data_IF_789900588286
#
_entry.id   IF_789900588286
#
_cell.length_a   1.000
_cell.length_b   1.000
_cell.length_c   1.000
_cell.angle_alpha   90.00
_cell.angle_beta   90.00
_cell.angle_gamma   90.00
#
_symmetry.space_group_name_H-M   'P 1'
#
loop_
_entity.id
_entity.type
_entity.pdbx_description
1 polymer ?
#
# COMPACT_ATOMS: atom_id res chain seq x y z
N UNK A 1 18.40 -14.18 18.27
CA UNK A 1 17.98 -15.50 17.24
C UNK A 1 17.23 -15.03 16.23
N UNK A 2 17.40 -15.61 15.50
CA UNK A 2 17.51 -15.26 13.90
C UNK A 2 15.64 -16.10 13.84
N UNK A 3 15.20 -15.10 13.17
CA UNK A 3 14.06 -15.50 13.22
C UNK A 3 13.42 -15.88 11.55
N UNK A 4 13.46 -16.95 11.21
CA UNK A 4 13.23 -17.73 10.17
C UNK A 4 11.78 -16.69 9.31
N UNK A 5 10.77 -17.39 9.96
CA UNK A 5 9.58 -16.30 9.53
C UNK A 5 9.50 -14.67 8.91
N UNK A 6 10.90 -13.80 9.34
CA UNK A 6 10.94 -12.74 8.70
C UNK A 6 10.93 -12.48 7.56
N UNK A 7 11.64 -13.86 6.27
CA UNK A 7 11.96 -14.18 5.43
C UNK A 7 10.95 -14.17 4.74
N UNK A 8 10.59 -13.81 3.67
CA UNK A 8 9.17 -13.75 2.74
C UNK A 8 9.75 -14.10 1.79
N UNK A 9 9.60 -14.85 0.53
CA UNK A 9 10.00 -15.80 -0.79
C UNK A 9 8.71 -15.57 -1.41
N UNK A 10 8.50 -14.51 -2.47
CA UNK A 10 7.14 -14.47 -3.33
C UNK A 10 7.25 -15.74 -4.06
N UNK A 11 5.76 -15.89 -4.37
CA UNK A 11 5.77 -16.68 -5.67
C UNK A 11 6.52 -16.62 -6.87
N UNK A 12 6.79 -17.35 -7.37
CA UNK A 12 8.36 -16.82 -8.80
C UNK A 12 7.28 -16.93 -9.76
N UNK A 13 5.52 -17.24 -9.83
CA UNK A 13 5.18 -17.54 -10.93
C UNK A 13 4.24 -16.13 -10.67
N UNK A 14 4.41 -15.46 -9.99
CA UNK A 14 3.69 -14.09 -9.71
C UNK A 14 3.48 -13.31 -10.47
N UNK A 15 3.84 -13.30 -12.13
CA UNK A 15 3.68 -12.21 -13.18
C UNK A 15 2.95 -13.32 -13.83
N UNK A 16 3.14 -14.29 -13.74
CA UNK A 16 2.34 -15.18 -15.03
C UNK A 16 0.92 -15.00 -15.76
N UNK A 17 0.12 -14.61 -14.90
CA UNK A 17 -1.25 -14.37 -15.35
C UNK A 17 -1.88 -12.72 -15.26
N UNK A 18 -1.35 -12.07 -14.43
CA UNK A 18 -1.35 -11.01 -14.25
C UNK A 18 -1.05 -10.02 -15.41
N UNK A 19 -2.35 -9.09 -16.00
CA UNK A 19 -1.78 -8.00 -17.35
C UNK A 19 -1.91 -6.70 -16.66
N UNK A 20 -0.81 -6.25 -17.58
CA UNK A 20 0.79 -4.98 -16.77
C UNK A 20 0.26 -3.88 -18.25
N UNK A 21 -0.42 -2.84 -17.91
CA UNK A 21 -1.01 -2.05 -18.59
C UNK A 21 0.21 -0.62 -18.31
N UNK A 22 0.68 0.18 -19.59
CA UNK A 22 1.61 1.38 -19.26
C UNK A 22 0.46 2.17 -18.74
N UNK A 23 1.06 3.57 -17.63
CA UNK A 23 0.06 4.51 -17.56
C UNK A 23 0.76 5.22 -18.36
N UNK A 24 -0.24 5.83 -19.66
CA UNK A 24 -0.06 6.60 -20.21
C UNK A 24 1.73 6.83 -20.67
N UNK A 25 2.34 7.92 -20.69
CA UNK A 25 3.81 8.16 -20.64
C UNK A 25 4.23 8.05 -19.94
N UNK A 26 4.32 8.04 -19.08
CA UNK A 26 5.10 7.92 -17.57
C UNK A 26 5.80 6.88 -17.39
N UNK A 27 6.30 5.56 -18.57
CA UNK A 27 6.85 4.87 -18.17
C UNK A 27 6.50 3.54 -17.00
N UNK A 28 5.66 3.86 -16.56
CA UNK A 28 5.01 2.87 -15.16
C UNK A 28 4.11 2.38 -16.06
N UNK A 29 4.33 0.64 -15.62
CA UNK A 29 3.17 -0.31 -15.99
C UNK A 29 2.58 -0.81 -14.72
N UNK A 30 1.68 -0.62 -14.91
CA UNK A 30 0.48 -0.84 -13.85
C UNK A 30 -0.31 -2.43 -13.87
N UNK A 31 -0.62 -3.11 -12.96
CA UNK A 31 -0.93 -3.92 -12.79
C UNK A 31 -2.80 -3.81 -13.10
N UNK A 32 -3.71 -4.86 -13.19
CA UNK A 32 -4.86 -4.61 -13.96
C UNK A 32 -5.59 -4.53 -12.58
N UNK A 33 -4.98 -5.06 -11.10
CA UNK A 33 -6.09 -4.87 -10.35
C UNK A 33 -4.69 -4.59 -9.04
N UNK A 34 -4.93 -3.23 -8.36
CA UNK A 34 -4.24 -2.81 -7.23
C UNK A 34 -4.53 -3.09 -6.49
N UNK A 35 -4.28 -2.90 -5.16
CA UNK A 35 -4.49 -3.36 -2.99
C UNK A 35 -4.46 -2.07 -3.16
N UNK A 36 -5.68 -1.68 -2.79
CA UNK A 36 -6.07 -0.37 -1.76
C UNK A 36 -5.70 -0.61 -0.37
N UNK A 37 -5.25 0.63 -0.03
CA UNK A 37 -4.80 1.08 1.40
C UNK A 37 -6.30 1.43 2.91
N UNK A 38 -7.10 1.76 2.16
CA UNK A 38 -8.13 2.14 2.77
C UNK A 38 -8.65 1.20 3.84
N UNK A 39 -9.09 0.06 3.89
CA UNK A 39 -10.03 -0.85 5.04
C UNK A 39 -8.55 -1.36 4.82
N UNK A 40 -8.27 -2.30 6.18
CA UNK A 40 -7.83 -3.74 6.57
C UNK A 40 -6.33 -3.60 6.79
N UNK A 41 -5.63 -2.30 6.68
CA UNK A 41 -4.35 -1.63 6.84
C UNK A 41 -4.08 -0.46 7.91
N UNK A 42 -5.40 -0.58 8.82
CA UNK A 42 -5.38 0.86 9.75
C UNK A 42 -4.99 -0.23 11.02
N UNK A 43 -5.12 1.04 12.03
CA UNK A 43 -4.83 1.18 14.17
C UNK A 43 -5.34 -0.28 14.52
N UNK A 44 -6.78 -0.90 13.60
CA UNK A 44 -7.62 -2.09 14.33
C UNK A 44 -7.43 -3.29 13.90
N UNK A 45 -6.67 -3.71 12.85
CA UNK A 45 -6.38 -4.57 12.02
C UNK A 45 -4.88 -5.23 12.30
N UNK A 46 -5.27 -6.48 13.00
CA UNK A 46 -3.86 -7.20 13.26
C UNK A 46 -2.95 -7.06 12.21
N UNK A 47 -1.98 -7.01 12.40
CA UNK A 47 -0.68 -7.25 11.82
C UNK A 47 -0.59 -8.32 10.65
N UNK A 48 -1.14 -9.48 11.44
CA UNK A 48 -0.81 -11.25 10.70
C UNK A 48 -1.83 -11.08 9.57
N UNK A 49 -2.92 -10.43 9.61
CA UNK A 49 -3.59 -10.22 8.92
C UNK A 49 -3.13 -9.19 7.58
N UNK A 50 -2.66 -8.25 8.22
CA UNK A 50 -2.25 -7.56 7.35
C UNK A 50 -1.08 -7.96 5.85
N UNK A 51 -0.40 -8.12 6.61
CA UNK A 51 1.10 -9.14 5.91
C UNK A 51 0.05 -10.09 5.31
N UNK A 52 -1.06 -10.97 5.46
CA UNK A 52 -1.14 -11.91 4.49
C UNK A 52 -1.82 -11.60 3.54
N UNK A 53 -2.76 -10.44 3.44
CA UNK A 53 -2.69 -9.52 2.80
C UNK A 53 -2.27 -9.64 1.18
N UNK A 54 -1.39 -8.20 2.08
CA UNK A 54 -0.30 -8.21 1.17
C UNK A 54 0.21 -9.17 0.41
N UNK A 55 0.88 -10.46 1.03
CA UNK A 55 1.50 -11.47 0.38
C UNK A 55 0.72 -11.99 -0.63
N UNK A 56 -0.77 -12.14 -0.29
CA UNK A 56 -1.36 -12.75 -1.25
C UNK A 56 -1.94 -11.74 -2.73
N UNK A 57 -1.75 -10.62 -2.11
CA UNK A 57 -1.41 -10.04 -3.82
C UNK A 57 -0.59 -9.97 -4.69
N UNK A 58 0.77 -9.82 -3.88
CA UNK A 58 1.90 -9.87 -4.66
C UNK A 58 2.25 -11.01 -5.37
N UNK A 59 2.21 -12.24 -4.27
CA UNK A 59 2.57 -13.75 -4.87
C UNK A 59 0.99 -14.04 -5.91
N UNK A 60 0.24 -12.91 -6.35
CA UNK A 60 -0.70 -13.20 -7.27
C UNK A 60 -0.27 -11.83 -8.74
N UNK A 61 0.84 -11.29 -8.27
CA UNK A 61 1.11 -10.06 -9.43
C UNK A 61 0.72 -9.04 -9.41
N UNK A 62 -0.40 -8.35 -7.96
CA UNK A 62 -0.66 -7.20 -7.51
C UNK A 62 0.68 -6.22 -6.72
N UNK A 63 1.01 -5.24 -7.89
CA UNK A 63 2.78 -4.72 -7.40
C UNK A 63 2.48 -3.09 -7.75
N UNK A 64 0.55 -3.05 -7.24
CA UNK A 64 0.47 -1.48 -6.95
C UNK A 64 -0.21 -1.06 -5.74
N UNK A 65 0.21 0.00 -4.99
CA UNK A 65 -0.21 -0.36 -3.53
C UNK A 65 -0.59 0.74 -3.20
N UNK A 66 -2.08 1.03 -3.03
CA UNK A 66 -2.54 3.13 -3.41
C UNK A 66 -3.04 3.02 -1.98
N UNK A 67 -2.44 4.35 -1.26
CA UNK A 67 -2.53 5.01 -0.28
C UNK A 67 -3.24 6.49 -0.36
N UNK A 68 -3.13 6.72 0.79
CA UNK A 68 -3.58 8.04 1.31
C UNK A 68 -2.96 8.36 2.80
N UNK A 69 -2.72 10.18 2.69
CA UNK A 69 -2.18 10.35 4.02
C UNK A 69 -2.78 10.09 4.93
N UNK A 70 -4.18 10.00 5.16
CA UNK A 70 -5.32 9.89 6.11
C UNK A 70 -5.50 8.93 6.22
N UNK A 71 -5.34 7.66 5.69
CA UNK A 71 -6.23 6.49 5.80
C UNK A 71 -5.71 5.69 6.95
N UNK A 72 -7.04 5.07 8.05
CA UNK A 72 -6.56 4.78 8.97
C UNK A 72 -8.05 4.06 9.22
N UNK A 73 -8.85 3.86 10.33
CA UNK A 73 -9.03 5.19 10.87
C UNK A 73 -8.21 6.12 11.88
N UNK A 74 -7.00 5.87 12.15
CA UNK A 74 -6.36 6.78 13.03
C UNK A 74 -5.64 7.73 11.77
N UNK A 75 -5.81 8.74 11.67
CA UNK A 75 -4.98 9.01 10.20
C UNK A 75 -3.47 9.17 10.15
N UNK A 76 -2.97 8.50 9.04
CA UNK A 76 -1.71 8.05 8.50
C UNK A 76 -1.64 6.69 9.33
N UNK A 77 -2.33 6.06 9.62
CA UNK A 77 -2.09 4.56 10.28
C UNK A 77 -1.35 3.60 8.97
N UNK A 78 -2.46 3.62 7.97
CA UNK A 78 -1.90 2.84 6.71
C UNK A 78 -0.91 3.36 6.14
N UNK A 79 -0.40 4.01 6.42
CA UNK A 79 0.97 4.22 5.68
C UNK A 79 2.06 3.91 6.74
N UNK A 80 2.26 4.12 7.80
CA UNK A 80 3.24 3.79 8.91
C UNK A 80 3.28 2.05 8.55
N UNK A 81 1.61 1.34 8.49
CA UNK A 81 1.71 -0.10 8.46
C UNK A 81 2.17 -0.73 7.54
N UNK A 82 2.26 0.36 5.89
CA UNK A 82 2.66 0.00 4.62
C UNK A 82 4.29 -0.15 5.00
N UNK A 83 4.60 1.10 5.65
CA UNK A 83 6.43 1.12 5.31
C UNK A 83 6.54 0.07 6.36
N UNK A 84 6.47 -0.84 7.86
CA UNK A 84 6.61 -2.02 8.23
C UNK A 84 6.14 -2.47 7.55
N UNK A 85 5.49 -3.25 7.05
CA UNK A 85 5.17 -4.12 5.42
C UNK A 85 6.50 -4.35 4.59
N UNK A 86 6.40 -3.06 4.26
CA UNK A 86 7.81 -2.88 3.32
C UNK A 86 9.18 -2.99 3.80
N UNK A 87 9.92 -2.54 4.82
CA UNK A 87 10.86 -2.71 5.37
C UNK A 87 11.02 -4.14 5.69
N UNK A 88 9.86 -4.90 6.43
CA UNK A 88 9.91 -6.12 7.11
C UNK A 88 10.21 -7.19 5.73
N UNK A 89 9.61 -6.75 4.74
CA UNK A 89 9.27 -8.30 4.08
C UNK A 89 9.83 -8.02 2.06
N UNK A 90 9.52 -6.92 2.42
CA UNK A 90 9.91 -6.27 0.85
C UNK A 90 10.81 -5.40 0.05
N UNK A 91 12.42 -5.57 0.81
CA UNK A 91 13.47 -4.77 1.11
C UNK A 91 13.94 -4.93 -0.51
N UNK A 92 13.90 -6.30 -0.89
CA UNK A 92 14.45 -7.09 -1.85
C UNK A 92 13.90 -7.05 -3.24
N UNK A 93 12.46 -6.55 -3.09
CA UNK A 93 11.70 -6.69 -3.80
C UNK A 93 10.82 -4.94 -4.29
N UNK A 94 11.40 -4.05 -3.32
CA UNK A 94 11.01 -2.81 -3.85
C UNK A 94 10.99 -2.03 -5.06
N UNK A 95 11.66 -2.08 -5.95
CA UNK A 95 12.12 -2.11 -6.96
C UNK A 95 10.81 -2.86 -8.64
N UNK A 96 9.93 -3.53 -7.41
CA UNK A 96 8.78 -4.42 -7.93
C UNK A 96 7.73 -3.97 -7.26
N UNK A 97 7.52 -2.67 -6.84
CA UNK A 97 5.96 -2.05 -6.57
C UNK A 97 6.56 -0.68 -6.85
N UNK A 98 5.02 -0.30 -7.12
CA UNK A 98 4.00 1.12 -7.13
C UNK A 98 3.93 1.61 -6.28
N UNK A 99 3.92 2.54 -5.22
CA UNK A 99 3.48 2.96 -4.07
C UNK A 99 2.83 4.16 -4.43
N UNK A 100 1.32 4.58 -4.47
CA UNK A 100 0.75 5.61 -4.99
C UNK A 100 0.55 6.16 -3.39
N UNK A 101 0.37 7.27 -3.20
CA UNK A 101 -0.40 8.11 -1.63
C UNK A 101 -0.96 9.10 -2.32
N UNK A 102 -1.70 9.87 -1.51
CA UNK A 102 -2.60 11.23 -1.52
C UNK A 102 -2.03 12.25 -0.28
N UNK A 103 -1.99 13.21 -0.81
CA UNK A 103 -2.07 14.38 0.25
C UNK A 103 -3.18 15.45 0.35
N UNK A 104 -3.14 16.32 1.25
CA UNK A 104 -4.14 17.61 1.03
C UNK A 104 -5.62 16.63 1.71
N UNK A 105 -5.95 15.62 2.31
CA UNK A 105 -6.82 15.40 3.22
C UNK A 105 -6.62 15.62 5.07
N UNK A 106 -7.47 16.09 5.76
CA UNK A 106 -7.34 16.48 7.04
C UNK A 106 -7.00 14.99 8.07
N UNK A 107 -6.04 15.43 8.31
CA UNK A 107 -5.26 14.48 9.59
C UNK A 107 -5.29 14.86 10.77
N UNK A 108 -6.13 16.11 11.10
CA UNK A 108 -6.31 17.08 12.74
C UNK A 108 -7.48 16.82 12.61
N UNK A 109 -7.58 17.34 14.73
CA UNK A 109 -8.73 17.85 14.55
C UNK A 109 -9.36 19.36 14.17
N UNK A 110 -9.91 20.28 14.32
CA UNK A 110 -9.97 21.82 14.28
C UNK A 110 -10.81 22.60 13.38
N UNK A 111 -10.84 23.63 13.31
CA UNK A 111 -12.05 24.34 12.50
C UNK A 111 -11.47 24.29 10.97
N UNK A 112 -9.99 23.87 10.92
CA UNK A 112 -9.86 23.99 8.71
C UNK A 112 -9.73 22.72 9.12
N UNK A 113 -9.54 21.87 9.50
CA UNK A 113 -9.72 20.55 9.03
C UNK A 113 -10.67 19.67 7.66
N UNK A 114 -11.85 20.03 7.95
CA UNK A 114 -12.89 19.83 7.02
C UNK A 114 -12.84 20.72 5.87
N UNK A 115 -12.36 21.94 6.03
CA UNK A 115 -12.45 23.23 5.17
C UNK A 115 -11.25 23.24 4.21
N UNK A 116 -9.84 22.32 4.74
CA UNK A 116 -8.97 21.77 3.60
C UNK A 116 -9.36 20.77 1.93
N UNK A 117 -10.14 20.15 2.73
CA UNK A 117 -11.11 18.75 1.67
C UNK A 117 -11.51 19.83 0.98
N UNK A 118 -11.94 21.02 1.29
CA UNK A 118 -13.00 21.69 -0.11
C UNK A 118 -11.73 22.25 -0.80
N UNK A 119 -10.63 23.11 -0.08
CA UNK A 119 -9.85 23.40 -0.53
C UNK A 119 -8.55 23.20 -1.40
N UNK A 120 -8.93 21.87 -1.19
CA UNK A 120 -8.02 20.62 -1.99
C UNK A 120 -8.55 20.35 -3.21
N UNK A 121 -9.70 20.46 -3.17
CA UNK A 121 -10.51 19.79 -4.24
C UNK A 121 -10.24 20.69 -5.84
N UNK A 122 -10.14 20.17 -6.74
CA UNK A 122 -9.44 21.14 -7.92
C UNK A 122 -10.88 21.49 -8.72
#
# INVERSE_FOLDING_TARGET
MFEPTAIYAPNPHRYDTMTYNRAGTSGLKLPAVSLGFWHNFGDITPFDQMKSLVFTAFDNGITHFDLANNYGPEPGQAEKNCGLLLAKYFRHHRDELVISTKAGYEMWAGPYGLSLIHISEP
#
